data_IF_567537342406
#
_entry.id   IF_567537342406
#
_cell.length_a   1.000
_cell.length_b   1.000
_cell.length_c   1.000
_cell.angle_alpha   90.00
_cell.angle_beta   90.00
_cell.angle_gamma   90.00
#
_symmetry.space_group_name_H-M   'P 1'
#
loop_
_entity.id
_entity.type
_entity.pdbx_description
1 polymer ?
#
# COMPACT_ATOMS: atom_id res chain seq x y z
N UNK A 1 9.12 -5.27 -14.60
CA UNK A 1 8.73 -4.53 -13.33
C UNK A 1 9.53 -5.29 -12.29
N UNK A 2 9.98 -6.16 -11.74
CA UNK A 2 10.06 -7.11 -10.61
C UNK A 2 12.12 -6.68 -10.39
N UNK A 3 12.57 -6.54 -11.34
CA UNK A 3 13.84 -6.20 -11.88
C UNK A 3 13.70 -4.37 -11.12
N UNK A 4 13.17 -3.44 -11.67
CA UNK A 4 12.84 -2.16 -11.61
C UNK A 4 12.49 -2.09 -10.53
N UNK A 5 11.40 -2.84 -9.63
CA UNK A 5 11.22 -2.87 -8.27
C UNK A 5 12.60 -3.01 -7.35
N UNK A 6 12.99 -4.28 -7.52
CA UNK A 6 14.07 -4.39 -6.27
C UNK A 6 15.23 -3.98 -6.76
N UNK A 7 15.74 -2.81 -7.96
CA UNK A 7 16.45 -1.37 -8.34
C UNK A 7 16.11 -0.63 -7.74
N UNK A 8 15.23 -0.05 -7.06
CA UNK A 8 14.19 0.52 -6.54
C UNK A 8 14.10 0.59 -4.98
N UNK A 9 14.80 -0.66 -4.04
CA UNK A 9 14.59 -1.13 -3.29
C UNK A 9 13.21 -1.88 -2.60
N UNK A 10 12.73 -2.26 -3.73
CA UNK A 10 11.16 -2.46 -3.20
C UNK A 10 11.80 -4.23 -3.30
N UNK A 11 11.44 -4.94 -1.82
CA UNK A 11 11.64 -6.28 -1.68
C UNK A 11 10.14 -7.04 -1.79
N UNK A 12 9.26 -6.83 -1.65
CA UNK A 12 8.16 -7.38 -1.46
C UNK A 12 7.21 -6.36 -2.26
N UNK A 13 6.14 -6.74 -3.04
CA UNK A 13 4.69 -5.60 -3.49
C UNK A 13 3.57 -6.59 -3.51
N UNK A 14 2.70 -5.28 -2.94
CA UNK A 14 1.06 -6.00 -3.45
C UNK A 14 0.68 -5.26 -4.18
N UNK A 15 0.89 -5.81 -5.29
CA UNK A 15 0.38 -5.28 -6.59
C UNK A 15 -1.70 -5.02 -6.76
N UNK A 16 -2.02 -3.52 -6.95
CA UNK A 16 -3.21 -3.74 -7.48
C UNK A 16 -3.14 -3.25 -9.21
N UNK A 17 -4.46 -4.92 -9.48
CA UNK A 17 -4.86 -4.59 -11.03
C UNK A 17 -6.00 -4.65 -11.13
N UNK A 18 -7.11 -4.24 -12.12
CA UNK A 18 -8.42 -4.19 -12.43
C UNK A 18 -8.29 -5.12 -13.67
N UNK A 19 -9.42 -5.99 -13.62
CA UNK A 19 -9.27 -7.26 -14.37
C UNK A 19 -10.28 -6.80 -15.63
N UNK A 20 -10.28 -5.36 -16.34
CA UNK A 20 -11.49 -5.11 -17.41
C UNK A 20 -10.95 -5.08 -18.91
N UNK A 21 -10.28 -5.70 -19.13
CA UNK A 21 -8.88 -6.36 -20.48
C UNK A 21 -9.25 -7.71 -20.65
N UNK A 22 -9.25 -8.07 -22.12
CA UNK A 22 -9.17 -8.98 -22.63
C UNK A 22 -7.58 -9.19 -22.72
N UNK A 23 -7.17 -10.35 -22.82
CA UNK A 23 -5.55 -10.47 -23.41
C UNK A 23 -5.42 -12.05 -24.56
N UNK A 24 -4.69 -11.83 -24.87
CA UNK A 24 -4.56 -13.14 -26.25
C UNK A 24 -2.94 -13.92 -25.63
N UNK A 25 -3.18 -15.39 -25.47
CA UNK A 25 -2.44 -16.08 -26.14
C UNK A 25 -1.49 -15.67 -27.20
N UNK A 26 -0.04 -15.68 -27.28
CA UNK A 26 0.78 -15.88 -28.07
C UNK A 26 0.24 -16.37 -29.38
N UNK A 27 0.11 -16.20 -30.32
CA UNK A 27 -0.11 -16.58 -31.86
C UNK A 27 -1.78 -17.23 -31.60
N UNK A 28 -2.77 -16.54 -30.69
CA UNK A 28 -3.75 -17.00 -30.69
C UNK A 28 -4.94 -15.47 -31.31
N UNK A 29 -5.99 -15.57 -32.13
CA UNK A 29 -6.78 -14.57 -32.42
C UNK A 29 -7.68 -14.51 -31.54
N UNK A 30 -7.98 -15.80 -30.98
CA UNK A 30 -9.75 -15.35 -29.44
C UNK A 30 -9.02 -15.14 -28.20
N UNK A 31 -9.33 -14.08 -27.54
CA UNK A 31 -9.10 -13.77 -26.74
C UNK A 31 -9.13 -15.27 -25.65
N UNK A 32 -8.51 -15.67 -24.14
CA UNK A 32 -8.79 -16.49 -23.46
C UNK A 32 -9.76 -16.07 -22.63
N UNK A 33 -10.61 -17.14 -22.24
CA UNK A 33 -11.82 -16.94 -21.71
C UNK A 33 -11.73 -16.48 -20.20
N UNK A 34 -10.33 -16.82 -19.86
CA UNK A 34 -10.34 -16.25 -17.72
C UNK A 34 -9.07 -15.75 -17.61
N UNK A 35 -8.12 -15.23 -16.56
CA UNK A 35 -7.50 -14.86 -16.27
C UNK A 35 -6.41 -16.26 -15.30
N UNK A 36 -6.87 -17.58 -15.64
CA UNK A 36 -5.74 -18.65 -14.68
C UNK A 36 -4.70 -18.54 -15.50
N UNK A 37 -4.32 -18.56 -16.80
CA UNK A 37 -3.25 -18.50 -17.64
C UNK A 37 -2.09 -17.55 -17.58
N UNK A 38 -2.87 -16.39 -17.41
CA UNK A 38 -2.17 -15.20 -17.11
C UNK A 38 -1.63 -15.26 -15.28
N UNK A 39 -2.22 -16.07 -14.30
CA UNK A 39 -1.66 -16.20 -13.07
C UNK A 39 -0.80 -17.15 -13.15
N UNK A 40 -1.25 -17.82 -14.40
CA UNK A 40 0.16 -19.06 -14.02
C UNK A 40 1.45 -18.51 -14.11
N UNK A 41 1.71 -17.99 -15.62
CA UNK A 41 2.83 -17.29 -15.89
C UNK A 41 3.03 -16.17 -14.76
N UNK A 42 1.97 -15.47 -13.95
CA UNK A 42 2.67 -14.67 -13.09
C UNK A 42 3.38 -15.06 -12.00
N UNK A 43 3.19 -16.35 -11.44
CA UNK A 43 3.48 -17.08 -10.27
C UNK A 43 4.92 -17.41 -11.04
N UNK A 44 4.77 -18.26 -11.96
CA UNK A 44 6.32 -18.71 -12.54
C UNK A 44 7.51 -17.88 -12.95
N UNK A 45 7.09 -16.37 -13.13
CA UNK A 45 7.91 -15.75 -13.63
C UNK A 45 8.38 -14.87 -11.86
N UNK A 46 7.63 -14.83 -11.18
CA UNK A 46 7.81 -14.62 -9.41
C UNK A 46 9.13 -15.88 -9.19
N UNK A 47 8.72 -16.97 -8.98
CA UNK A 47 9.76 -17.54 -8.77
C UNK A 47 11.07 -18.11 -9.88
N UNK A 48 10.84 -18.30 -11.10
CA UNK A 48 11.91 -17.72 -11.77
C UNK A 48 12.85 -16.75 -11.02
N UNK A 49 12.20 -15.65 -11.06
CA UNK A 49 12.91 -14.16 -11.09
C UNK A 49 13.87 -14.65 -9.40
N UNK A 50 12.99 -15.01 -8.63
CA UNK A 50 13.90 -15.04 -7.36
C UNK A 50 15.01 -16.07 -7.33
N UNK A 51 14.31 -17.01 -7.77
CA UNK A 51 15.77 -18.16 -8.14
C UNK A 51 16.80 -17.68 -9.07
N UNK A 52 16.71 -16.55 -9.74
CA UNK A 52 17.74 -16.26 -10.64
C UNK A 52 18.93 -15.28 -9.59
N UNK A 53 20.24 -15.33 -9.83
CA UNK A 53 21.00 -14.43 -8.97
C UNK A 53 20.88 -12.91 -8.84
N UNK A 54 20.18 -12.10 -9.99
CA UNK A 54 19.63 -11.21 -9.88
C UNK A 54 18.51 -10.86 -8.90
N UNK A 55 17.78 -11.87 -8.53
CA UNK A 55 16.75 -11.75 -7.85
C UNK A 55 16.20 -12.23 -6.62
N UNK A 56 17.65 -12.43 -6.11
CA UNK A 56 17.83 -13.34 -4.69
C UNK A 56 17.72 -12.46 -3.79
N UNK A 57 17.30 -11.54 -3.85
CA UNK A 57 16.85 -11.02 -2.69
C UNK A 57 15.27 -9.85 -2.96
N UNK A 58 15.36 -10.13 -3.57
CA UNK A 58 13.12 -9.87 -3.87
C UNK A 58 12.39 -11.17 -3.47
N UNK A 59 11.78 -10.98 -2.26
CA UNK A 59 11.15 -11.45 -1.06
C UNK A 59 9.48 -12.38 -2.27
N UNK A 60 9.19 -11.57 -2.88
CA UNK A 60 7.64 -11.76 -3.79
C UNK A 60 7.08 -10.96 -4.03
N UNK A 61 5.86 -11.30 -4.90
CA UNK A 61 4.62 -10.60 -5.11
C UNK A 61 3.48 -11.54 -4.75
N UNK A 62 2.63 -10.30 -4.49
CA UNK A 62 1.00 -11.03 -4.24
C UNK A 62 0.21 -9.86 -4.88
N UNK A 63 -0.73 -10.48 -5.71
CA UNK A 63 -2.30 -9.26 -6.12
C UNK A 63 -3.22 -9.33 -5.44
N UNK A 64 -3.67 -7.92 -5.21
CA UNK A 64 -4.74 -7.28 -4.72
C UNK A 64 -5.87 -7.41 -5.86
N UNK A 65 -7.10 -8.42 -6.20
CA UNK A 65 -7.65 -7.84 -6.96
C UNK A 65 -8.82 -6.33 -6.79
N UNK A 66 -8.63 -6.08 -7.89
CA UNK A 66 -9.20 -4.61 -8.15
C UNK A 66 -10.72 -4.49 -9.42
N UNK A 67 -11.91 -4.27 -8.33
CA UNK A 67 -12.76 -4.16 -8.71
C UNK A 67 -13.06 -2.51 -9.18
N UNK A 68 -14.09 -2.10 -10.30
CA UNK A 68 -14.07 -0.40 -10.67
C UNK A 68 -15.10 -0.55 -10.00
N UNK A 69 -15.52 0.58 -9.09
CA UNK A 69 -16.66 1.21 -8.64
C UNK A 69 -17.80 1.91 -9.33
N UNK A 70 -17.35 1.87 -10.39
CA UNK A 70 -18.61 3.00 -11.47
C UNK A 70 -19.34 1.75 -12.13
N UNK A 71 -19.28 0.41 -12.25
CA UNK A 71 -19.69 -0.48 -13.07
C UNK A 71 -20.61 -0.85 -12.27
N UNK A 72 -21.64 -1.47 -13.39
CA UNK A 72 -23.03 -1.84 -12.76
C UNK A 72 -22.75 -3.63 -12.17
N UNK A 73 -24.02 -3.54 -11.35
CA UNK A 73 -23.73 -4.25 -10.15
C UNK A 73 -23.39 -6.06 -10.67
N UNK A 74 -24.16 -6.22 -12.19
CA UNK A 74 -23.49 -7.51 -12.66
C UNK A 74 -22.03 -7.27 -13.13
N UNK A 75 -21.48 -6.09 -13.38
CA UNK A 75 -20.49 -6.60 -13.83
C UNK A 75 -19.65 -6.85 -12.40
N UNK A 76 -19.36 -6.13 -11.72
CA UNK A 76 -19.06 -6.22 -10.40
C UNK A 76 -18.86 -7.59 -9.46
N UNK A 77 -19.98 -8.35 -9.42
CA UNK A 77 -20.66 -9.61 -9.45
C UNK A 77 -19.86 -10.38 -10.31
N UNK A 78 -19.98 -10.52 -11.38
CA UNK A 78 -19.36 -10.85 -12.35
C UNK A 78 -17.65 -10.91 -11.79
N UNK A 79 -17.07 -9.90 -11.92
CA UNK A 79 -15.39 -9.07 -11.24
C UNK A 79 -15.36 -10.26 -9.81
N UNK A 80 -15.64 -10.33 -9.22
CA UNK A 80 -15.89 -11.05 -7.66
C UNK A 80 -15.70 -12.25 -7.62
N UNK A 81 -16.69 -12.73 -8.94
CA UNK A 81 -16.62 -14.66 -8.83
C UNK A 81 -15.72 -15.10 -9.75
N UNK A 82 -14.45 -14.08 -10.73
CA UNK A 82 -13.20 -14.55 -11.43
C UNK A 82 -12.56 -14.06 -10.36
N UNK A 83 -12.33 -13.33 -8.95
CA UNK A 83 -11.30 -12.93 -8.19
C UNK A 83 -11.62 -14.57 -7.71
N UNK A 84 -12.64 -14.91 -6.94
CA UNK A 84 -12.52 -16.27 -6.50
C UNK A 84 -12.03 -17.36 -7.09
N UNK A 85 -12.76 -17.95 -8.52
CA UNK A 85 -11.65 -18.86 -9.04
C UNK A 85 -10.37 -18.63 -9.30
N UNK A 86 -9.96 -17.74 -9.24
CA UNK A 86 -8.61 -17.52 -9.55
C UNK A 86 -7.89 -17.88 -8.03
N UNK A 87 -8.47 -16.99 -6.93
CA UNK A 87 -7.86 -17.56 -5.45
C UNK A 87 -8.16 -18.74 -5.30
N UNK A 88 -9.07 -19.89 -5.55
CA UNK A 88 -9.21 -21.76 -5.56
C UNK A 88 -8.04 -21.80 -6.20
N UNK A 89 -7.66 -21.35 -7.76
CA UNK A 89 -6.52 -21.90 -8.54
C UNK A 89 -5.44 -21.75 -8.16
N UNK A 90 -5.16 -20.04 -7.46
CA UNK A 90 -3.67 -19.54 -7.32
C UNK A 90 -3.75 -19.06 -6.30
N UNK A 91 -4.31 -19.67 -5.07
CA UNK A 91 -4.56 -19.37 -3.34
C UNK A 91 -3.52 -18.79 -3.23
N UNK A 92 -1.90 -18.54 -3.54
CA UNK A 92 -0.46 -17.99 -2.82
C UNK A 92 -0.94 -16.44 -3.51
N UNK A 93 -1.60 -16.11 -4.86
CA UNK A 93 -1.17 -15.23 -5.50
C UNK A 93 -2.03 -14.09 -5.14
N UNK A 94 -3.67 -14.11 -5.27
CA UNK A 94 -4.56 -13.64 -4.50
C UNK A 94 -4.10 -13.32 -2.59
N UNK A 95 -3.76 -11.87 -2.55
CA UNK A 95 -4.01 -11.46 -1.50
C UNK A 95 -5.02 -10.62 -0.72
N UNK A 96 -5.94 -10.22 -1.95
CA UNK A 96 -7.13 -9.24 -1.25
C UNK A 96 -8.12 -8.84 -2.48
N UNK A 97 -8.93 -8.23 -1.85
CA UNK A 97 -10.02 -7.35 -3.06
C UNK A 97 -9.87 -5.91 -2.49
N UNK A 98 -10.30 -5.37 -3.65
CA UNK A 98 -10.27 -3.58 -3.70
C UNK A 98 -11.77 -3.20 -4.44
N UNK A 99 -11.92 -1.93 -4.26
CA UNK A 99 -12.42 -1.34 -5.04
C UNK A 99 -11.84 0.23 -5.42
N UNK A 100 -11.92 0.16 -6.90
CA UNK A 100 -10.88 1.48 -7.23
C UNK A 100 -11.93 2.77 -8.25
N UNK A 101 -11.37 3.65 -8.88
CA UNK A 101 -11.42 4.44 -9.68
C UNK A 101 -12.23 5.65 -8.96
N UNK A 102 -12.47 6.63 -9.18
CA UNK A 102 -12.43 8.20 -8.73
C UNK A 102 -13.98 7.77 -7.48
N UNK A 103 -13.27 8.42 -6.35
CA UNK A 103 -14.67 8.39 -5.40
C UNK A 103 -15.32 8.55 -5.13
N UNK A 104 -15.19 10.37 -5.76
CA UNK A 104 -16.32 11.24 -6.09
C UNK A 104 -17.33 11.16 -7.06
N UNK A 105 -16.97 10.41 -8.07
CA UNK A 105 -17.70 10.10 -9.25
C UNK A 105 -18.39 8.70 -9.21
N UNK A 106 -17.72 7.85 -8.22
CA UNK A 106 -18.38 6.37 -8.22
C UNK A 106 -19.34 6.18 -6.99
N UNK A 107 -19.70 5.43 -7.23
CA UNK A 107 -20.59 4.31 -6.39
C UNK A 107 -20.34 4.08 -4.61
N UNK A 108 -20.58 4.77 -3.61
CA UNK A 108 -19.69 4.40 -2.52
C UNK A 108 -19.86 3.33 -1.91
N UNK A 109 -19.23 2.76 -0.92
CA UNK A 109 -19.31 1.46 -0.60
C UNK A 109 -20.62 0.95 -0.10
N UNK A 110 -21.35 1.89 0.91
CA UNK A 110 -22.35 1.58 1.36
C UNK A 110 -23.48 0.93 0.21
N UNK A 111 -23.34 1.58 -0.82
CA UNK A 111 -24.43 1.34 -1.73
C UNK A 111 -23.84 0.18 -2.80
N UNK A 112 -22.63 -0.78 -2.35
CA UNK A 112 -22.14 -1.95 -2.60
C UNK A 112 -22.15 -3.19 -1.81
N UNK A 113 -22.75 -2.73 -0.58
CA UNK A 113 -23.31 -3.53 0.38
C UNK A 113 -23.29 -4.82 0.11
N UNK A 114 -24.92 -4.93 -0.86
CA UNK A 114 -25.20 -6.39 -1.50
C UNK A 114 -24.17 -7.09 -1.90
N UNK A 115 -23.08 -6.36 -2.63
CA UNK A 115 -22.45 -7.25 -3.49
C UNK A 115 -21.19 -7.58 -2.92
N UNK A 116 -21.03 -6.92 -1.85
CA UNK A 116 -19.68 -7.68 -0.92
C UNK A 116 -20.28 -8.30 0.19
N UNK A 117 -21.36 -8.57 0.46
CA UNK A 117 -21.55 -9.52 1.24
C UNK A 117 -22.26 -10.71 0.22
N UNK A 118 -22.40 -10.83 -0.74
CA UNK A 118 -22.40 -11.60 -1.54
C UNK A 118 -21.24 -12.24 -1.38
N UNK A 119 -20.27 -11.48 -2.28
CA UNK A 119 -18.88 -12.02 -2.37
C UNK A 119 -17.96 -12.61 -1.00
N UNK A 120 -17.96 -12.23 0.14
CA UNK A 120 -17.54 -12.66 1.34
C UNK A 120 -18.90 -14.66 1.40
N UNK A 121 -20.00 -14.12 1.98
CA UNK A 121 -20.81 -15.74 1.38
C UNK A 121 -19.97 -16.46 0.55
N UNK A 122 -19.81 -16.26 -0.96
CA UNK A 122 -19.31 -17.08 -1.66
C UNK A 122 -18.38 -17.71 -1.46
N UNK A 123 -17.35 -16.41 -0.68
CA UNK A 123 -15.87 -17.35 -0.11
C UNK A 123 -16.22 -18.37 1.17
N UNK A 124 -16.59 -17.95 1.93
CA UNK A 124 -17.21 -18.69 2.86
C UNK A 124 -18.00 -19.72 2.36
N UNK A 125 -18.55 -20.40 1.23
CA UNK A 125 -19.36 -21.07 0.93
C UNK A 125 -17.86 -22.49 0.06
N UNK A 126 -17.11 -21.59 -0.29
CA UNK A 126 -15.84 -22.05 -1.09
C UNK A 126 -14.80 -22.61 0.22
N UNK A 127 -14.85 -22.01 1.10
CA UNK A 127 -14.26 -22.23 2.61
C UNK A 127 -12.76 -21.61 2.14
N UNK A 128 -12.56 -20.34 1.47
CA UNK A 128 -11.88 -19.38 1.32
C UNK A 128 -12.17 -18.20 1.97
N UNK A 129 -10.69 -17.39 2.32
CA UNK A 129 -11.23 -15.87 2.50
C UNK A 129 -9.80 -14.99 2.13
N UNK A 130 -11.23 -13.95 1.29
CA UNK A 130 -10.10 -12.95 0.71
C UNK A 130 -10.45 -11.48 1.51
N UNK A 131 -9.66 -10.88 2.24
CA UNK A 131 -9.57 -9.82 3.18
C UNK A 131 -9.43 -8.82 1.83
N UNK A 132 -10.24 -7.50 2.44
CA UNK A 132 -10.59 -5.90 1.99
C UNK A 132 -9.48 -5.40 2.35
N UNK A 133 -8.84 -4.71 1.04
CA UNK A 133 -7.67 -3.64 0.91
C UNK A 133 -8.59 -2.04 0.45
N UNK A 134 -9.25 -1.94 0.96
CA UNK A 134 -10.41 -0.84 0.20
C UNK A 134 -9.35 0.86 0.10
N UNK A 135 -10.00 1.34 -1.15
CA UNK A 135 -9.82 2.18 -1.29
C UNK A 135 -10.35 3.05 -0.23
N UNK A 136 -10.50 4.25 0.45
CA UNK A 136 -11.06 5.05 0.82
C UNK A 136 -11.23 6.12 1.50
N UNK A 137 -11.70 7.30 0.98
CA UNK A 137 -10.88 8.63 1.87
C UNK A 137 -10.25 9.65 1.04
N UNK A 138 -10.51 9.03 -0.44
CA UNK A 138 -9.46 9.73 -1.58
C UNK A 138 -10.58 10.86 -1.95
N UNK A 139 -10.81 11.79 -1.16
CA UNK A 139 -11.71 13.14 -1.00
C UNK A 139 -11.44 13.78 -0.40
N UNK A 140 -12.06 15.33 -0.66
CA UNK A 140 -11.68 16.15 0.42
C UNK A 140 -12.41 15.97 2.12
N UNK A 141 -13.24 15.29 1.85
CA UNK A 141 -13.45 14.90 3.20
C UNK A 141 -14.80 15.96 4.01
N UNK A 142 -16.01 16.48 2.96
CA UNK A 142 -16.73 17.30 2.97
C UNK A 142 -18.21 16.80 3.59
N UNK A 143 -18.18 15.44 4.44
CA UNK A 143 -19.17 14.95 5.04
C UNK A 143 -20.17 14.20 3.90
N UNK A 144 -19.72 14.42 2.90
CA UNK A 144 -20.72 13.58 1.51
C UNK A 144 -20.56 12.02 1.77
N UNK A 145 -21.18 11.33 1.17
CA UNK A 145 -21.65 9.88 1.22
C UNK A 145 -19.93 9.03 0.89
N UNK A 146 -18.99 9.58 -0.05
CA UNK A 146 -17.78 9.56 -0.33
C UNK A 146 -16.63 9.39 1.10
N UNK A 147 -17.03 10.52 2.17
CA UNK A 147 -16.34 10.55 2.83
C UNK A 147 -16.62 9.50 3.90
N UNK A 148 -17.92 8.78 3.55
CA UNK A 148 -18.10 8.23 4.23
C UNK A 148 -17.58 6.90 4.16
N UNK A 149 -16.81 6.56 3.28
CA UNK A 149 -16.66 5.27 3.01
C UNK A 149 -15.35 4.88 3.82
N UNK A 150 -14.71 5.78 4.41
CA UNK A 150 -13.81 5.97 5.12
C UNK A 150 -14.29 4.62 6.87
N UNK A 151 -15.58 5.27 7.28
CA UNK A 151 -16.27 4.60 7.97
C UNK A 151 -16.81 3.39 7.53
N UNK A 152 -17.31 2.62 6.45
CA UNK A 152 -18.08 1.66 5.91
C UNK A 152 -16.62 0.79 5.48
N UNK A 153 -15.24 1.02 5.32
CA UNK A 153 -14.30 0.46 5.05
C UNK A 153 -13.76 -0.27 6.36
N UNK A 154 -13.49 0.61 7.30
CA UNK A 154 -13.54 -0.19 8.74
C UNK A 154 -14.38 -0.62 9.29
N UNK A 155 -15.92 -0.65 8.73
CA UNK A 155 -17.13 -1.67 9.98
C UNK A 155 -16.80 -2.80 8.86
N UNK A 156 -16.52 -2.72 7.50
CA UNK A 156 -16.65 -4.24 6.96
C UNK A 156 -15.15 -5.22 6.80
N UNK A 157 -14.00 -4.53 8.02
CA UNK A 157 -13.00 -4.80 8.26
C UNK A 157 -12.08 -4.89 7.42
N UNK A 158 -11.93 -3.72 6.45
CA UNK A 158 -10.68 -3.18 5.63
C UNK A 158 -9.29 -3.63 6.67
N UNK A 159 -8.10 -3.94 5.77
CA UNK A 159 -7.18 -3.89 6.67
C UNK A 159 -6.04 -3.56 6.55
N UNK A 160 -6.40 -2.51 5.61
CA UNK A 160 -5.88 -1.38 4.86
C UNK A 160 -6.46 -0.41 4.31
N UNK A 161 -6.04 0.68 4.44
CA UNK A 161 -7.23 1.84 3.90
C UNK A 161 -6.34 2.63 2.41
N UNK A 162 -6.43 2.34 0.78
CA UNK A 162 -5.89 3.12 0.06
C UNK A 162 -5.82 4.76 0.44
N UNK A 163 -4.94 5.41 0.04
CA UNK A 163 -4.87 6.45 0.39
C UNK A 163 -5.61 7.38 1.77
N UNK A 164 -7.17 7.11 2.21
CA UNK A 164 -7.24 7.65 3.58
C UNK A 164 -7.31 9.14 3.60
N UNK A 165 -6.92 9.74 2.72
CA UNK A 165 -6.80 11.28 2.68
C UNK A 165 -7.63 11.96 3.98
N UNK A 166 -8.93 12.22 3.66
CA UNK A 166 -9.76 12.56 4.27
C UNK A 166 -9.85 12.49 5.85
N UNK A 167 -9.31 11.02 6.36
CA UNK A 167 -9.19 10.27 7.45
C UNK A 167 -8.91 11.68 8.54
N UNK A 168 -7.82 12.36 8.34
CA UNK A 168 -7.55 13.45 9.86
C UNK A 168 -8.38 14.43 9.62
N UNK A 169 -9.52 14.18 9.42
CA UNK A 169 -10.86 15.50 9.83
C UNK A 169 -11.95 14.53 10.69
N UNK A 170 -11.30 12.62 10.73
CA UNK A 170 -12.39 12.43 11.97
C UNK A 170 -11.22 11.84 13.05
N UNK A 171 -11.66 12.72 13.86
CA UNK A 171 -10.40 12.19 15.18
C UNK A 171 -10.80 10.89 15.88
N UNK A 172 -12.49 10.40 16.48
CA UNK A 172 -12.62 9.21 16.67
C UNK A 172 -12.71 8.24 15.62
N UNK A 173 -12.56 8.18 14.46
CA UNK A 173 -12.53 7.18 13.19
C UNK A 173 -11.05 7.05 13.39
N UNK A 174 -10.02 8.16 13.67
CA UNK A 174 -8.55 7.84 13.83
C UNK A 174 -8.31 7.15 14.74
N UNK A 175 -9.01 6.39 15.56
CA UNK A 175 -8.66 6.05 17.31
C UNK A 175 -9.23 4.37 16.88
N UNK A 176 -10.72 4.29 16.03
CA UNK A 176 -10.93 2.63 15.48
C UNK A 176 -10.08 2.55 14.24
N UNK A 177 -8.98 3.23 13.58
CA UNK A 177 -7.94 3.37 12.59
C UNK A 177 -6.90 2.16 13.70
N UNK A 178 -6.02 2.91 14.29
CA UNK A 178 -5.37 2.17 15.22
C UNK A 178 -5.65 1.14 16.24
N UNK A 179 -6.83 0.88 16.79
CA UNK A 179 -7.18 0.15 17.66
C UNK A 179 -7.11 -1.02 16.55
N UNK A 180 -7.79 -1.40 15.61
CA UNK A 180 -8.17 -2.18 14.59
C UNK A 180 -6.79 -2.41 13.52
N UNK A 181 -5.80 -1.74 14.42
CA UNK A 181 -4.58 -1.97 13.64
C UNK A 181 -4.34 -2.02 12.04
N UNK A 182 -5.51 -0.82 11.14
CA UNK A 182 -5.61 -0.73 10.05
C UNK A 182 -4.06 0.09 9.56
N UNK A 183 -3.52 -0.07 8.84
CA UNK A 183 -2.61 0.96 7.97
C UNK A 183 -3.11 1.54 6.60
N UNK A 184 -2.73 3.05 6.89
CA UNK A 184 -2.69 3.87 5.71
C UNK A 184 -2.44 4.29 4.57
N UNK A 185 -2.13 3.47 3.68
CA UNK A 185 -1.59 3.39 2.30
C UNK A 185 -1.47 4.95 1.73
N UNK A 186 -0.71 5.75 2.12
CA UNK A 186 -0.50 7.29 1.58
C UNK A 186 0.18 7.75 0.57
N UNK A 187 -0.40 8.09 -0.65
CA UNK A 187 0.59 8.55 -2.14
C UNK A 187 0.07 9.87 -1.84
N UNK A 188 1.25 10.46 -1.54
CA UNK A 188 0.77 12.00 -1.55
C UNK A 188 1.31 12.86 -3.12
N UNK A 189 2.37 12.18 -3.88
CA UNK A 189 2.38 12.86 -5.49
C UNK A 189 0.88 12.50 -6.15
N UNK A 190 -0.04 11.23 -5.52
CA UNK A 190 -0.79 11.31 -6.87
C UNK A 190 -2.09 12.07 -6.16
N UNK A 191 -1.98 12.11 -4.98
CA UNK A 191 -2.86 13.36 -4.09
C UNK A 191 -2.76 14.67 -4.35
N UNK A 192 -1.61 15.06 -4.77
CA UNK A 192 -1.02 16.46 -5.57
C UNK A 192 -1.70 16.70 -6.50
N UNK A 193 -1.47 15.63 -7.34
CA UNK A 193 -1.78 15.40 -9.56
C UNK A 193 -3.09 15.77 -9.25
N UNK A 194 -4.24 14.84 -8.75
CA UNK A 194 -5.61 14.70 -8.48
C UNK A 194 -5.79 15.61 -7.71
N UNK A 195 -5.26 17.27 -7.13
CA UNK A 195 -5.72 18.30 -6.03
C UNK A 195 -6.79 17.85 -5.47
N UNK A 196 -6.09 17.35 -4.47
CA UNK A 196 -6.97 16.71 -3.43
C UNK A 196 -5.79 17.70 -2.69
N UNK A 197 -4.67 18.04 -2.22
CA UNK A 197 -3.80 18.98 -2.27
C UNK A 197 -3.14 20.04 -2.51
N UNK A 198 -2.60 21.34 -2.83
CA UNK A 198 -2.07 21.84 -3.59
C UNK A 198 -0.50 21.88 -3.94
N UNK A 199 0.20 20.62 -2.81
CA UNK A 199 1.44 20.09 -2.54
C UNK A 199 1.75 18.87 -1.83
N UNK A 200 2.58 18.38 -2.08
CA UNK A 200 2.88 17.93 -0.92
C UNK A 200 3.44 18.04 0.24
N UNK A 201 3.47 19.44 0.86
CA UNK A 201 3.78 20.36 1.65
C UNK A 201 2.66 20.18 2.77
N UNK A 202 1.24 20.49 2.22
CA UNK A 202 -0.30 20.27 2.48
C UNK A 202 -1.10 19.01 2.25
N UNK A 203 -0.41 18.23 2.62
CA UNK A 203 -1.25 16.67 2.19
C UNK A 203 -1.01 16.61 3.89
N UNK A 204 -2.29 15.76 4.51
CA UNK A 204 -2.25 15.22 5.99
C UNK A 204 -1.78 14.36 6.06
N UNK A 205 -0.80 13.49 5.76
CA UNK A 205 0.11 12.65 6.22
C UNK A 205 0.88 12.94 7.57
N UNK A 206 1.73 14.13 7.63
CA UNK A 206 2.18 14.55 8.79
C UNK A 206 1.49 15.19 10.58
N UNK A 207 -0.15 14.95 9.69
CA UNK A 207 -1.14 15.04 10.86
C UNK A 207 -1.54 13.48 11.20
N UNK A 208 -1.83 12.97 10.35
CA UNK A 208 -2.11 11.71 10.56
C UNK A 208 -1.08 10.55 11.54
N UNK A 209 0.49 10.86 11.36
CA UNK A 209 1.34 10.49 12.04
C UNK A 209 1.78 11.13 13.22
N UNK A 210 1.83 12.36 13.46
CA UNK A 210 1.51 12.73 14.95
C UNK A 210 -0.06 12.51 15.67
N UNK A 211 -0.70 11.89 14.95
CA UNK A 211 -1.73 11.00 15.82
C UNK A 211 -1.63 9.68 16.05
N UNK A 212 -0.52 9.36 15.90
CA UNK A 212 -0.06 7.89 15.91
C UNK A 212 -0.77 6.62 14.68
N UNK A 213 -1.29 7.15 13.84
CA UNK A 213 -2.27 6.62 12.62
C UNK A 213 -0.39 5.73 11.94
N UNK A 214 -0.33 5.00 11.78
CA UNK A 214 0.59 3.50 10.88
C UNK A 214 -0.02 3.92 9.49
N UNK A 215 1.05 4.57 8.66
CA UNK A 215 1.19 5.23 7.67
C UNK A 215 2.27 4.27 6.74
N UNK A 216 2.00 4.11 5.95
CA UNK A 216 3.15 3.86 4.68
C UNK A 216 3.41 4.71 3.47
N UNK A 217 4.02 4.81 3.03
CA UNK A 217 4.24 5.87 1.28
C UNK A 217 3.66 4.75 0.09
N UNK A 218 3.12 4.91 -0.50
CA UNK A 218 2.45 4.15 -1.40
C UNK A 218 2.60 4.72 -3.20
N UNK A 219 2.81 4.01 -4.40
CA UNK A 219 3.16 5.00 -5.45
C UNK A 219 1.94 4.86 -6.12
N UNK A 220 0.67 4.76 -6.06
CA UNK A 220 -0.12 4.66 -6.76
C UNK A 220 -0.19 4.11 -7.97
N UNK A 221 -0.61 5.20 -9.00
CA UNK A 221 -0.29 4.93 -10.61
C UNK A 221 1.24 5.48 -11.24
N UNK A 222 2.17 4.72 -10.99
CA UNK A 222 3.68 5.47 -11.34
C UNK A 222 3.86 5.89 -12.96
N UNK A 223 3.15 4.95 -13.42
CA UNK A 223 3.20 5.12 -14.93
C UNK A 223 2.58 6.58 -15.34
N UNK A 224 1.52 6.59 -15.03
CA UNK A 224 0.59 8.26 -15.16
C UNK A 224 0.84 8.68 -14.35
N UNK A 225 1.45 9.07 -12.91
CA UNK A 225 1.88 10.45 -12.29
C UNK A 225 4.12 10.52 -13.06
N UNK A 226 3.62 10.11 -13.87
CA UNK A 226 4.79 10.46 -14.10
C UNK A 226 6.62 10.05 -13.03
N UNK A 227 6.34 8.86 -12.50
CA UNK A 227 7.17 8.74 -11.72
C UNK A 227 8.54 7.68 -12.28
N UNK A 228 8.47 7.13 -13.39
CA UNK A 228 9.14 6.81 -14.07
C UNK A 228 9.98 4.96 -13.79
N UNK A 229 11.03 4.75 -13.46
CA UNK A 229 11.52 3.63 -13.11
C UNK A 229 11.47 3.53 -11.45
N UNK A 230 11.86 4.60 -10.89
CA UNK A 230 12.31 4.64 -9.61
C UNK A 230 11.35 5.61 -8.81
N UNK A 231 10.10 5.24 -8.33
CA UNK A 231 8.69 5.81 -8.16
C UNK A 231 8.56 5.65 -6.63
N UNK A 232 9.03 4.32 -5.82
CA UNK A 232 9.66 4.76 -4.70
C UNK A 232 10.08 5.82 -4.09
N UNK A 233 12.04 5.63 -4.64
CA UNK A 233 12.16 6.49 -4.54
C UNK A 233 11.98 7.78 -4.44
N UNK A 234 10.71 8.00 -5.16
CA UNK A 234 10.84 9.63 -5.84
C UNK A 234 9.52 9.93 -4.84
N UNK A 235 8.98 8.92 -4.07
CA UNK A 235 7.75 9.31 -2.89
C UNK A 235 8.41 9.82 -1.81
N UNK A 236 9.26 8.67 -1.41
CA UNK A 236 10.57 8.99 -0.17
C UNK A 236 11.24 10.27 -0.21
N UNK A 237 11.56 10.80 -1.15
CA UNK A 237 12.48 11.65 -1.33
C UNK A 237 11.47 12.97 -1.59
N UNK A 238 10.24 12.84 -1.98
CA UNK A 238 9.12 13.91 -1.95
C UNK A 238 8.77 14.28 -0.63
N UNK A 239 8.45 13.10 0.25
CA UNK A 239 8.07 13.08 1.81
C UNK A 239 9.39 13.64 2.46
N UNK A 240 10.17 13.32 2.49
CA UNK A 240 11.49 13.93 2.88
C UNK A 240 11.60 15.57 2.77
N UNK A 241 11.60 15.98 1.37
CA UNK A 241 11.70 17.14 1.03
C UNK A 241 10.32 18.24 1.54
N UNK A 242 9.25 17.55 1.88
CA UNK A 242 8.11 18.33 1.77
C UNK A 242 7.85 18.67 3.07
N UNK A 243 8.50 17.81 4.35
CA UNK A 243 8.42 17.67 5.86
C UNK A 243 9.58 18.02 6.44
N UNK A 244 9.97 19.27 6.97
CA UNK A 244 11.18 19.27 7.95
C UNK A 244 11.18 18.38 8.79
N UNK A 245 10.31 18.15 9.28
CA UNK A 245 10.79 17.09 10.80
C UNK A 245 10.37 15.66 10.05
N UNK A 246 10.04 14.80 9.30
CA UNK A 246 10.23 13.84 9.22
C UNK A 246 11.30 13.03 9.44
N UNK A 247 12.56 13.84 8.66
CA UNK A 247 13.65 13.10 8.80
C UNK A 247 14.07 12.00 8.79
N UNK A 248 15.23 11.30 9.15
CA UNK A 248 15.52 9.71 8.42
C UNK A 248 14.83 8.68 9.36
N UNK A 249 14.62 8.97 10.63
CA UNK A 249 13.94 8.27 11.83
C UNK A 249 12.19 8.28 11.03
N UNK A 250 11.59 9.40 10.67
CA UNK A 250 9.80 8.90 10.37
C UNK A 250 10.04 8.47 8.79
N UNK A 251 11.48 8.41 7.69
CA UNK A 251 11.36 7.58 6.76
C UNK A 251 11.66 6.60 7.26
N UNK A 252 12.17 6.17 7.98
CA UNK A 252 12.34 4.24 8.35
C UNK A 252 10.93 3.84 8.93
N UNK A 253 9.86 4.56 10.16
CA UNK A 253 9.08 3.98 10.68
C UNK A 253 8.11 3.66 9.40
N UNK A 254 7.95 5.06 8.30
CA UNK A 254 7.00 4.43 7.30
C UNK A 254 7.46 3.56 6.03
N UNK A 255 9.23 3.12 6.05
CA UNK A 255 9.18 2.02 5.32
C UNK A 255 8.49 0.39 6.21
N UNK A 256 9.33 0.27 7.69
CA UNK A 256 8.82 -0.79 8.50
C UNK A 256 7.87 -0.88 8.78
N UNK A 257 6.39 0.22 8.46
CA UNK A 257 5.23 -0.10 8.40
C UNK A 257 4.81 -0.80 7.18
N UNK A 258 5.53 -0.41 5.77
CA UNK A 258 5.31 -1.31 4.35
C UNK A 258 5.49 -2.66 4.54
N UNK A 259 6.54 -3.29 5.64
CA UNK A 259 6.77 -4.59 5.87
C UNK A 259 5.86 -5.31 6.33
N UNK A 260 5.65 -4.33 7.77
CA UNK A 260 4.91 -4.74 9.15
C UNK A 260 3.19 -5.16 8.74
N UNK A 261 3.15 -4.33 7.32
CA UNK A 261 1.29 -4.80 6.63
C UNK A 261 1.50 -5.36 5.44
N UNK A 262 2.56 -5.25 5.28
CA UNK A 262 2.29 -6.47 3.84
C UNK A 262 1.86 -8.10 3.70
N UNK A 263 0.65 -8.29 2.60
CA UNK A 263 0.30 -9.37 2.45
C UNK A 263 1.24 -10.67 2.28
N UNK A 264 2.01 -11.11 3.11
CA UNK A 264 2.90 -12.00 2.52
C UNK A 264 2.27 -13.11 2.50
N UNK A 265 1.44 -13.56 3.08
CA UNK A 265 0.75 -15.06 3.20
C UNK A 265 -1.08 -14.72 3.76
N UNK A 266 -1.85 -15.68 3.58
CA UNK A 266 -3.10 -15.63 4.03
C UNK A 266 -3.20 -15.73 5.04
N UNK A 267 -3.98 -15.21 6.25
CA UNK A 267 -4.42 -14.99 7.25
C UNK A 267 -5.71 -14.39 7.72
N UNK A 268 -6.15 -14.92 8.60
CA UNK A 268 -7.23 -14.45 9.49
C UNK A 268 -7.15 -13.21 9.91
N UNK A 269 -8.44 -12.81 10.50
CA UNK A 269 -8.31 -11.27 10.83
C UNK A 269 -7.37 -11.14 12.26
N UNK A 270 -7.77 -12.24 13.22
CA UNK A 270 -6.98 -12.24 14.34
C UNK A 270 -5.70 -12.62 14.32
N UNK A 271 -5.02 -13.67 13.64
CA UNK A 271 -3.59 -13.34 13.42
C UNK A 271 -2.81 -12.42 12.86
N UNK A 272 -3.40 -11.79 11.59
CA UNK A 272 -3.41 -10.56 10.91
C UNK A 272 -2.97 -9.63 12.09
N UNK A 273 -3.91 -9.26 12.68
CA UNK A 273 -3.73 -8.49 13.82
C UNK A 273 -2.38 -8.59 15.26
N UNK A 274 -2.87 -9.92 15.62
CA UNK A 274 -1.68 -10.55 16.30
C UNK A 274 0.00 -10.30 15.56
N UNK A 275 0.14 -10.72 14.29
CA UNK A 275 1.44 -10.72 13.91
C UNK A 275 2.23 -9.61 13.37
N UNK A 276 1.09 -8.47 13.77
CA UNK A 276 1.65 -7.34 13.43
C UNK A 276 1.98 -6.19 14.53
N UNK A 277 1.15 -6.98 15.99
CA UNK A 277 0.92 -6.54 17.22
C UNK A 277 2.70 -7.03 17.77
N UNK A 278 2.95 -7.86 17.16
CA UNK A 278 4.22 -9.01 17.90
C UNK A 278 5.68 -8.62 16.75
N UNK A 279 5.13 -8.01 15.77
CA UNK A 279 5.98 -7.45 14.97
C UNK A 279 7.91 -8.65 14.79
N UNK A 280 8.69 -8.01 15.10
CA UNK A 280 10.08 -8.81 15.11
C UNK A 280 9.91 -9.71 16.38
N UNK A 281 9.16 -9.61 17.25
CA UNK A 281 9.21 -10.83 18.25
C UNK A 281 7.98 -12.32 18.01
N UNK A 282 7.49 -11.90 17.18
CA UNK A 282 6.52 -12.98 16.14
C UNK A 282 7.34 -14.03 15.95
N UNK A 283 6.40 -15.01 15.22
CA UNK A 283 6.99 -16.20 14.24
C UNK A 283 6.71 -16.21 13.21
N UNK A 284 7.39 -16.75 11.58
CA UNK A 284 6.22 -16.77 10.80
C UNK A 284 7.12 -15.75 10.12
N UNK A 285 6.40 -15.85 9.05
CA UNK A 285 6.50 -14.92 7.49
C UNK A 285 7.26 -13.46 7.50
N UNK A 286 6.53 -13.06 8.27
CA UNK A 286 6.23 -11.36 8.69
C UNK A 286 7.39 -10.50 9.60
N UNK A 287 7.34 -11.68 10.89
CA UNK A 287 8.50 -11.56 11.83
C UNK A 287 9.61 -11.74 11.26
N UNK A 288 10.17 -12.87 10.28
CA UNK A 288 11.27 -12.81 9.89
C UNK A 288 11.55 -11.73 8.81
N UNK A 289 10.51 -11.21 8.19
CA UNK A 289 10.88 -10.06 7.03
C UNK A 289 11.33 -9.05 7.62
N UNK A 290 10.56 -8.65 8.55
CA UNK A 290 11.02 -7.53 9.68
C UNK A 290 12.23 -7.32 10.43
N UNK A 291 12.76 -8.53 10.87
CA UNK A 291 13.69 -8.95 11.52
C UNK A 291 14.96 -8.86 10.48
N UNK A 292 14.76 -8.96 8.93
CA UNK A 292 15.61 -8.84 8.00
C UNK A 292 15.84 -7.26 7.43
N UNK A 293 14.42 -6.89 7.40
CA UNK A 293 14.83 -5.11 7.16
C UNK A 293 15.48 -4.17 8.21
N UNK A 294 15.29 -4.92 9.92
CA UNK A 294 15.76 -4.08 11.11
C UNK A 294 17.42 -4.05 10.68
N UNK A 295 17.81 -5.39 10.07
CA UNK A 295 19.10 -5.41 10.06
C UNK A 295 19.81 -4.69 8.85
N UNK A 296 18.83 -4.63 8.18
CA UNK A 296 19.29 -3.78 6.75
C UNK A 296 19.46 -2.46 7.53
N UNK A 297 18.23 -1.84 7.79
CA UNK A 297 17.91 -0.27 7.84
C UNK A 297 19.14 0.39 8.84
N UNK A 298 19.85 -0.35 10.13
CA UNK A 298 20.80 -0.56 10.95
C UNK A 298 22.07 -0.27 10.17
N UNK A 299 22.48 -0.97 9.28
CA UNK A 299 23.22 -0.82 8.00
C UNK A 299 23.35 0.27 7.42
N UNK A 300 22.14 0.66 6.67
CA UNK A 300 21.44 2.13 6.39
C UNK A 300 22.23 3.35 6.90
N UNK A 301 21.65 2.80 7.84
CA UNK A 301 22.01 4.15 9.50
C UNK A 301 23.75 4.61 9.22
N UNK A 302 24.19 3.33 9.43
CA UNK A 302 25.52 3.24 10.07
C UNK A 302 26.47 4.14 9.06
N UNK A 303 25.83 3.57 7.45
CA UNK A 303 26.18 3.64 6.30
C UNK A 303 26.30 5.45 6.12
N UNK A 304 24.59 5.93 5.97
CA UNK A 304 24.94 7.31 6.51
C UNK A 304 25.50 8.02 7.23
N UNK A 305 25.99 7.76 8.39
CA UNK A 305 26.62 8.42 9.75
C UNK A 305 28.48 8.16 9.10
N UNK A 306 28.34 7.26 8.83
CA UNK A 306 30.05 7.03 8.03
C UNK A 306 30.05 8.12 7.47
N UNK A 307 29.16 8.01 6.02
CA UNK A 307 29.96 8.71 4.41
C UNK A 307 29.80 10.16 5.50
N UNK A 308 28.61 10.65 5.93
CA UNK A 308 27.92 12.20 5.99
C UNK A 308 28.09 12.48 7.23
N UNK A 309 28.65 12.15 8.16
CA UNK A 309 28.74 12.32 9.77
C UNK A 309 29.66 13.53 9.98
N UNK A 310 30.89 13.96 9.43
CA UNK A 310 31.52 14.72 9.50
C UNK A 310 30.83 16.01 8.70
N UNK A 311 30.29 16.10 7.95
CA UNK A 311 29.82 17.39 7.15
C UNK A 311 28.66 17.99 7.91
N UNK A 312 27.66 16.64 8.64
CA UNK A 312 26.54 17.54 9.90
C UNK A 312 27.68 18.16 10.62
N UNK A 313 28.74 17.55 11.14
CA UNK A 313 29.43 18.08 12.42
C UNK A 313 29.63 19.63 12.16
N UNK A 314 30.41 20.24 10.47
CA UNK A 314 30.81 21.40 9.62
C UNK A 314 29.48 22.26 9.93
N UNK A 315 28.30 21.73 9.55
CA UNK A 315 27.23 22.58 9.38
C UNK A 315 26.26 23.09 10.55
N UNK A 316 26.45 22.46 11.76
CA UNK A 316 26.80 22.47 13.20
C UNK A 316 27.60 23.50 14.25
N UNK A 317 28.95 23.51 13.01
CA UNK A 317 29.84 25.12 13.58
C UNK A 317 29.55 26.29 12.96
N UNK A 318 28.80 25.75 11.49
CA UNK A 318 28.42 27.27 10.85
C UNK A 318 27.22 27.51 11.42
N UNK A 319 26.02 27.17 11.82
CA UNK A 319 24.99 27.33 12.45
C UNK A 319 25.03 27.85 13.77
N UNK A 320 26.30 27.31 14.58
CA UNK A 320 26.35 28.03 16.05
C UNK A 320 27.08 30.21 15.59
N UNK A 321 28.29 29.49 14.68
CA UNK A 321 28.98 30.91 14.59
C UNK A 321 27.77 32.10 13.99
N UNK A 322 27.41 31.46 13.58
CA UNK A 322 25.37 32.69 12.95
C UNK A 322 25.01 33.12 13.47
N UNK A 323 24.57 32.01 14.77
CA UNK A 323 23.46 32.77 15.98
C UNK A 323 24.69 33.57 16.66
N UNK A 324 25.83 33.64 16.96
CA UNK A 324 26.39 34.34 18.27
C UNK A 324 26.55 35.91 17.25
N UNK A 325 26.38 36.32 16.46
CA UNK A 325 26.67 37.63 15.11
C UNK A 325 25.46 37.84 15.39
N UNK A 326 24.17 37.05 15.48
CA UNK A 326 23.12 38.21 15.55
C UNK A 326 22.51 38.46 16.81
N UNK A 327 23.66 38.70 17.56
CA UNK A 327 23.64 38.92 19.45
C UNK A 327 23.91 40.70 19.53
N UNK A 328 25.05 40.96 18.67
CA UNK A 328 25.12 42.96 18.90
C UNK A 328 24.66 43.25 18.28
#
# INVERSE_FOLDING_TARGET
MMQQLLADGVKWVDLRLAFIFFYYAEGKEEPEANYERMFKVFGEEIEKFKASEEGKDFWGARMIWTGIRVLDTRKIVEDMDACIGIKLAYPHLISGYDLVGQEDGGRPLKDLLPELFWFKKQCAEEGIDIPFFFHAGECLGDGSDTDQNLFDAVLLGTRRIGHGFSLYKHPLLIDMVKDKKILVESCPISNEVLRLCASVMSHPLPALLARGVSCSLCNDDPAILGQDTAGMTHDFWQALQGWDNLGLAGLGSLAENSVRWAAFEDQNAAKWVHDIKEATLGNGVRAEKMKQWSVEWEQFCLWVVTEFGDDGESIRKLGKETSLDAQD
#
